data_IF_434937446141
#
_entry.id   IF_434937446141
#
_cell.length_a   1.000
_cell.length_b   1.000
_cell.length_c   1.000
_cell.angle_alpha   90.00
_cell.angle_beta   90.00
_cell.angle_gamma   90.00
#
_symmetry.space_group_name_H-M   'P 1'
#
loop_
_entity.id
_entity.type
_entity.pdbx_description
1 polymer ?
#
# COMPACT_ATOMS: atom_id res chain seq x y z
N UNK A 1 -4.18 3.75 -22.06
CA UNK A 1 -3.57 2.98 -21.06
C UNK A 1 -4.24 3.82 -20.02
N UNK A 2 -5.54 3.32 -18.92
CA UNK A 2 -6.31 3.76 -18.25
C UNK A 2 -5.23 3.89 -16.69
N UNK A 3 -5.41 5.43 -16.43
CA UNK A 3 -5.18 5.91 -15.15
C UNK A 3 -5.64 5.39 -14.23
N UNK A 4 -4.91 5.02 -13.41
CA UNK A 4 -5.50 4.31 -11.65
C UNK A 4 -5.47 5.49 -10.81
N UNK A 5 -4.65 6.50 -10.91
CA UNK A 5 -4.91 7.70 -9.47
C UNK A 5 -3.44 8.78 -10.52
N UNK A 6 -3.59 10.06 -10.17
CA UNK A 6 -2.60 11.07 -10.28
C UNK A 6 -2.65 11.64 -8.68
N UNK A 7 -1.05 11.84 -8.73
CA UNK A 7 -0.68 12.55 -7.51
C UNK A 7 0.27 14.16 -7.85
N UNK A 8 -0.47 15.19 -7.66
CA UNK A 8 0.78 16.18 -7.54
C UNK A 8 1.75 16.39 -6.20
N UNK A 9 2.92 16.16 -6.44
CA UNK A 9 3.70 16.33 -5.48
C UNK A 9 4.71 17.17 -5.36
N UNK A 10 5.27 17.81 -4.53
CA UNK A 10 5.87 19.03 -4.28
C UNK A 10 7.65 18.85 -4.42
N UNK A 11 7.87 19.75 -5.31
CA UNK A 11 9.74 18.69 -5.06
C UNK A 11 10.24 20.59 -4.94
N UNK A 12 11.26 20.82 -4.69
CA UNK A 12 12.23 22.33 -4.45
C UNK A 12 13.53 22.08 -5.70
N UNK A 13 13.13 22.99 -6.72
CA UNK A 13 14.20 23.00 -7.56
C UNK A 13 15.58 23.16 -7.72
N UNK A 14 17.06 23.56 -8.19
CA UNK A 14 17.82 23.99 -7.33
C UNK A 14 18.30 25.21 -6.80
N UNK A 15 17.34 26.56 -8.40
CA UNK A 15 16.33 27.17 -7.09
C UNK A 15 16.30 27.81 -6.15
N UNK A 16 15.84 26.57 -5.12
CA UNK A 16 15.69 27.04 -3.75
C UNK A 16 14.23 27.06 -4.07
N UNK A 17 13.52 26.87 -4.82
CA UNK A 17 11.79 27.47 -5.06
C UNK A 17 11.26 26.13 -5.20
N UNK A 18 9.72 25.69 -4.51
CA UNK A 18 9.13 24.53 -4.80
C UNK A 18 8.31 24.55 -5.71
N UNK A 19 7.88 23.52 -6.71
CA UNK A 19 7.75 23.52 -8.19
C UNK A 19 6.81 22.10 -7.68
N UNK A 20 5.22 22.02 -8.71
CA UNK A 20 4.72 21.22 -8.83
C UNK A 20 5.28 19.92 -9.76
N UNK A 21 5.09 18.49 -9.66
CA UNK A 21 5.50 17.62 -10.20
C UNK A 21 4.19 16.16 -9.98
N UNK A 22 3.86 16.34 -11.22
CA UNK A 22 2.24 15.39 -11.21
C UNK A 22 2.63 13.64 -11.21
N UNK A 23 2.87 12.96 -10.61
CA UNK A 23 2.75 11.53 -10.73
C UNK A 23 1.43 10.98 -11.05
N UNK A 24 1.72 10.75 -12.27
CA UNK A 24 0.19 9.55 -12.85
C UNK A 24 1.10 7.89 -12.69
N UNK A 25 -0.10 7.71 -12.27
CA UNK A 25 -0.02 6.06 -12.09
C UNK A 25 -1.03 5.29 -13.01
N UNK A 26 -0.74 4.42 -13.69
CA UNK A 26 -1.81 3.72 -14.48
C UNK A 26 -2.20 2.25 -13.75
N UNK A 27 -3.17 1.52 -14.58
CA UNK A 27 -4.00 0.81 -14.04
C UNK A 27 -2.91 -0.97 -14.27
N UNK A 28 -2.73 -1.15 -13.27
CA UNK A 28 -1.82 -2.45 -13.82
C UNK A 28 -2.71 -3.92 -14.76
N UNK A 29 -2.01 -4.18 -16.01
CA UNK A 29 -2.32 -4.68 -17.00
C UNK A 29 -1.63 -6.31 -16.63
N UNK A 30 -2.57 -7.49 -17.14
CA UNK A 30 -1.81 -8.43 -17.27
C UNK A 30 -0.64 -8.45 -18.86
N UNK A 31 0.37 -9.00 -19.00
CA UNK A 31 0.79 -9.36 -20.46
C UNK A 31 0.93 -10.45 -21.02
N UNK A 32 1.64 -10.55 -22.90
CA UNK A 32 0.99 -12.35 -22.83
C UNK A 32 1.87 -13.05 -22.80
N UNK A 33 2.75 -12.94 -21.66
CA UNK A 33 3.31 -14.17 -20.69
C UNK A 33 2.66 -14.36 -19.50
N UNK A 34 1.82 -13.46 -19.14
CA UNK A 34 0.91 -13.40 -17.95
C UNK A 34 1.57 -13.01 -16.71
N UNK A 35 2.29 -12.31 -16.66
CA UNK A 35 2.94 -11.57 -15.86
C UNK A 35 2.17 -10.25 -16.03
N UNK A 36 2.07 -9.46 -14.64
CA UNK A 36 1.62 -8.04 -14.06
C UNK A 36 2.12 -7.22 -14.53
N UNK A 37 2.28 -5.91 -14.77
CA UNK A 37 2.86 -4.77 -15.26
C UNK A 37 1.99 -3.91 -14.61
N UNK A 38 2.79 -2.88 -13.98
CA UNK A 38 2.22 -1.59 -13.61
C UNK A 38 3.00 -0.10 -14.00
N UNK A 39 2.56 1.06 -14.85
CA UNK A 39 3.30 2.02 -15.38
C UNK A 39 3.17 2.99 -14.55
N UNK A 40 4.27 4.28 -14.32
CA UNK A 40 3.91 5.49 -14.05
C UNK A 40 4.64 6.32 -14.68
N UNK A 41 4.80 7.08 -14.77
CA UNK A 41 5.09 8.77 -15.73
C UNK A 41 5.05 10.03 -14.83
N UNK A 42 6.13 10.95 -14.65
CA UNK A 42 5.86 12.42 -14.23
C UNK A 42 6.01 13.32 -15.27
N UNK A 43 5.17 14.47 -15.16
CA UNK A 43 4.39 15.53 -15.73
C UNK A 43 6.01 16.55 -15.78
N UNK A 44 6.11 17.36 -17.10
CA UNK A 44 7.24 18.19 -16.43
C UNK A 44 7.19 18.88 -14.95
N UNK A 45 8.75 19.25 -15.01
CA UNK A 45 10.06 19.29 -15.76
C UNK A 45 10.60 18.27 -15.76
N UNK A 46 10.06 16.49 -15.07
CA UNK A 46 10.62 15.55 -15.14
C UNK A 46 10.02 14.98 -16.46
N UNK A 47 10.64 15.40 -17.32
CA UNK A 47 9.75 14.20 -18.63
C UNK A 47 10.27 12.90 -18.31
N UNK A 48 9.96 12.47 -17.93
CA UNK A 48 10.04 10.71 -17.93
C UNK A 48 9.30 10.11 -19.15
N UNK A 49 9.32 9.24 -19.80
CA UNK A 49 8.58 8.17 -20.76
C UNK A 49 7.83 7.35 -19.76
N UNK A 50 6.94 6.72 -20.13
CA UNK A 50 5.96 6.06 -19.00
C UNK A 50 6.89 4.26 -18.55
N UNK A 51 7.40 4.47 -17.31
CA UNK A 51 8.22 3.50 -16.82
C UNK A 51 7.77 2.06 -16.47
N UNK A 52 7.38 1.00 -16.76
CA UNK A 52 6.65 -0.31 -16.65
C UNK A 52 7.62 -0.36 -15.06
N UNK A 53 6.91 -1.52 -14.85
CA UNK A 53 7.35 -2.17 -13.41
C UNK A 53 6.89 -3.94 -13.74
N UNK A 54 7.00 -5.06 -13.33
CA UNK A 54 6.56 -6.19 -13.10
C UNK A 54 6.34 -6.26 -11.59
N UNK A 55 5.14 -7.46 -11.86
CA UNK A 55 4.76 -8.53 -10.54
C UNK A 55 4.43 -9.63 -10.84
N UNK A 56 4.28 -10.72 -10.09
CA UNK A 56 3.42 -11.53 -10.26
C UNK A 56 2.29 -11.71 -10.17
N UNK A 57 1.44 -11.03 -9.83
CA UNK A 57 0.13 -10.27 -9.63
C UNK A 57 -0.05 -8.85 -9.50
N UNK A 58 -1.47 -8.30 -9.76
CA UNK A 58 -1.73 -7.05 -9.57
C UNK A 58 -0.90 -6.16 -8.49
N UNK A 59 -1.36 -6.25 -7.35
CA UNK A 59 -1.06 -5.69 -6.14
C UNK A 59 0.34 -6.09 -6.31
N UNK A 60 1.17 -6.66 -6.57
CA UNK A 60 2.94 -6.74 -6.84
C UNK A 60 3.40 -5.38 -7.88
N UNK A 61 2.65 -5.73 -8.64
CA UNK A 61 2.98 -4.83 -9.78
C UNK A 61 2.68 -3.39 -9.50
N UNK A 62 1.99 -3.01 -8.49
CA UNK A 62 1.32 -2.13 -8.60
C UNK A 62 2.66 -1.39 -7.34
N UNK A 63 2.76 -2.05 -6.34
CA UNK A 63 3.59 -1.92 -5.17
C UNK A 63 5.28 -1.57 -6.02
N UNK A 64 5.57 -2.42 -6.62
CA UNK A 64 6.82 -2.44 -7.37
C UNK A 64 7.04 -0.82 -7.68
N UNK A 65 5.55 -0.72 -9.22
CA UNK A 65 5.70 0.65 -9.43
C UNK A 65 5.54 1.86 -8.99
N UNK A 66 5.51 1.83 -7.60
CA UNK A 66 5.48 2.80 -6.57
C UNK A 66 6.91 2.56 -5.83
N UNK A 67 7.53 1.42 -5.66
CA UNK A 67 8.74 1.64 -4.77
C UNK A 67 9.66 2.29 -5.95
N UNK A 68 9.85 2.01 -7.87
CA UNK A 68 10.57 2.89 -8.53
C UNK A 68 10.17 3.98 -8.53
N UNK A 69 8.69 4.27 -8.28
CA UNK A 69 8.26 5.64 -9.00
C UNK A 69 9.06 6.64 -7.57
N UNK A 70 9.03 6.17 -6.51
CA UNK A 70 9.45 6.59 -4.75
C UNK A 70 11.21 6.78 -5.57
N UNK A 71 11.80 6.08 -5.92
CA UNK A 71 13.38 6.12 -6.26
C UNK A 71 14.08 7.08 -7.23
N UNK A 72 13.16 7.34 -8.10
CA UNK A 72 12.94 8.14 -9.07
C UNK A 72 13.20 9.83 -8.56
N UNK A 73 12.42 10.01 -7.19
CA UNK A 73 12.02 10.96 -6.53
C UNK A 73 13.37 11.49 -5.56
N UNK A 74 13.99 10.31 -5.10
CA UNK A 74 14.58 10.37 -3.72
C UNK A 74 16.09 9.93 -3.66
N UNK A 75 16.42 9.54 -5.25
CA UNK A 75 17.83 9.78 -6.01
C UNK A 75 18.53 10.81 -5.29
N UNK A 76 20.09 10.98 -4.86
CA UNK A 76 20.89 11.35 -3.27
C UNK A 76 21.47 12.58 -4.06
N UNK A 77 21.56 12.57 -6.02
CA UNK A 77 22.40 13.80 -6.80
C UNK A 77 21.56 15.07 -6.54
N UNK A 78 20.61 15.31 -6.40
CA UNK A 78 20.50 16.39 -6.19
C UNK A 78 19.44 16.79 -5.07
N UNK A 79 19.34 17.94 -4.22
CA UNK A 79 18.16 18.15 -2.97
C UNK A 79 17.10 18.61 -3.69
N UNK A 80 16.26 17.63 -4.30
CA UNK A 80 15.58 17.94 -5.49
C UNK A 80 13.86 18.15 -4.49
N UNK A 81 14.15 17.24 -3.93
CA UNK A 81 12.39 16.85 -3.92
C UNK A 81 11.58 16.75 -2.50
N UNK A 82 10.71 17.48 -1.86
CA UNK A 82 10.11 17.12 -0.71
C UNK A 82 9.46 16.09 -0.97
N UNK A 83 10.05 15.21 -0.82
CA UNK A 83 8.92 13.52 -1.21
C UNK A 83 8.14 13.01 -0.24
N UNK A 84 8.20 13.80 0.85
CA UNK A 84 7.12 13.45 2.19
C UNK A 84 5.90 12.71 1.67
N UNK A 85 5.40 13.07 0.69
CA UNK A 85 4.12 11.87 0.05
C UNK A 85 4.59 10.66 -0.37
N UNK A 86 5.88 10.57 -0.76
CA UNK A 86 5.87 9.18 -1.44
C UNK A 86 7.26 8.01 -0.20
N UNK A 87 7.64 8.87 0.21
CA UNK A 87 8.82 8.19 1.71
C UNK A 87 7.62 7.49 2.70
N UNK A 88 6.53 8.14 3.12
CA UNK A 88 6.07 8.08 4.01
C UNK A 88 4.83 7.12 3.77
N UNK A 89 4.30 6.63 2.82
CA UNK A 89 3.35 5.35 2.01
C UNK A 89 4.06 4.20 2.34
N UNK A 90 4.76 3.82 3.60
CA UNK A 90 4.88 2.49 3.85
C UNK A 90 5.30 1.23 3.09
N UNK A 91 5.85 2.40 1.81
CA UNK A 91 6.36 0.76 0.73
C UNK A 91 7.50 -0.13 1.08
N UNK A 92 7.63 -1.56 0.84
CA UNK A 92 8.24 -1.81 1.78
C UNK A 92 9.90 -1.96 1.24
N UNK A 93 10.67 -1.73 2.00
CA UNK A 93 12.27 -1.29 2.02
C UNK A 93 12.72 -3.33 1.88
N UNK A 94 13.77 -3.46 1.16
CA UNK A 94 14.49 -4.70 1.17
C UNK A 94 15.18 -5.17 2.51
N UNK A 95 14.78 -4.46 3.59
CA UNK A 95 15.42 -4.67 4.49
C UNK A 95 14.47 -4.53 5.60
N UNK A 96 13.10 -3.96 5.38
CA UNK A 96 11.74 -3.75 6.06
C UNK A 96 11.49 -4.29 7.26
N UNK A 97 11.77 -5.26 7.88
CA UNK A 97 11.34 -5.07 9.29
C UNK A 97 12.55 -5.04 10.41
N UNK A 98 12.21 -3.55 11.21
CA UNK A 98 13.02 -2.68 11.82
C UNK A 98 12.66 -3.73 13.12
N UNK A 99 13.21 -4.23 13.99
CA UNK A 99 13.79 -4.79 15.34
C UNK A 99 12.98 -4.22 16.34
N UNK A 100 12.43 -2.69 15.82
CA UNK A 100 11.48 -2.12 16.71
C UNK A 100 10.48 -1.89 16.43
N UNK A 101 9.77 -2.58 15.01
CA UNK A 101 8.54 -2.92 14.65
C UNK A 101 7.61 -3.11 15.97
N UNK A 102 6.35 -2.40 15.78
CA UNK A 102 4.98 -2.39 16.60
C UNK A 102 4.25 -2.57 15.15
N UNK A 103 3.45 -3.41 15.33
CA UNK A 103 2.60 -3.99 14.50
C UNK A 103 1.15 -2.64 14.68
N UNK A 104 0.67 -2.10 13.66
CA UNK A 104 -0.33 -1.31 13.71
C UNK A 104 -1.71 -1.73 14.53
N UNK A 105 -2.37 -0.91 15.28
CA UNK A 105 -4.06 -1.70 15.59
C UNK A 105 -4.40 -2.39 14.34
N UNK A 106 -5.09 -3.40 14.21
CA UNK A 106 -6.31 -3.42 13.32
C UNK A 106 -7.32 -3.02 13.62
N UNK A 107 -8.32 -1.94 12.95
CA UNK A 107 -9.48 -1.55 13.14
C UNK A 107 -10.63 -2.62 13.46
N UNK A 108 -11.52 -2.87 14.43
CA UNK A 108 -12.56 -4.10 13.81
C UNK A 108 -13.57 -3.92 12.71
N UNK A 109 -13.61 -5.06 12.32
CA UNK A 109 -14.28 -5.48 11.21
C UNK A 109 -15.56 -4.66 10.98
N UNK A 110 -16.35 -4.20 10.13
CA UNK A 110 -16.98 -3.08 9.61
C UNK A 110 -18.01 -4.45 8.88
N UNK A 111 -19.72 -4.33 8.76
CA UNK A 111 -20.43 -5.07 7.67
C UNK A 111 -19.89 -4.39 6.46
N UNK A 112 -19.94 -5.35 5.40
CA UNK A 112 -19.50 -4.90 4.00
C UNK A 112 -21.30 -4.45 3.02
N UNK A 113 -20.78 -2.75 2.84
CA UNK A 113 -22.35 -2.23 2.63
C UNK A 113 -22.77 -2.40 1.22
N UNK A 114 -22.17 -3.62 0.77
CA UNK A 114 -22.42 -4.41 -0.61
C UNK A 114 -22.34 -3.45 -2.16
N UNK A 115 -21.93 -2.39 -2.04
CA UNK A 115 -21.92 -1.33 -3.06
C UNK A 115 -20.20 -0.93 -3.01
N UNK A 116 -19.13 -1.85 -2.71
CA UNK A 116 -18.39 -1.41 -2.59
C UNK A 116 -17.16 -1.75 -4.06
N UNK A 117 -16.78 -1.50 -4.98
CA UNK A 117 -16.23 -2.00 -5.98
C UNK A 117 -14.46 -2.90 -5.90
N UNK A 118 -15.08 -3.93 -6.39
CA UNK A 118 -13.55 -4.43 -6.23
C UNK A 118 -12.22 -4.41 -6.97
N UNK A 119 -11.59 -3.95 -6.56
CA UNK A 119 -10.08 -3.20 -6.97
C UNK A 119 -9.35 -4.60 -7.44
N UNK A 120 -9.12 -5.83 -6.26
CA UNK A 120 -8.48 -7.09 -6.87
C UNK A 120 -8.45 -8.19 -6.10
N UNK A 121 -8.68 -9.15 -6.62
CA UNK A 121 -8.50 -10.62 -5.40
C UNK A 121 -7.32 -11.38 -5.80
N UNK A 122 -6.80 -11.90 -4.46
CA UNK A 122 -5.75 -12.26 -4.51
C UNK A 122 -5.80 -14.11 -3.61
N UNK A 123 -5.51 -15.21 -4.42
CA UNK A 123 -5.41 -16.36 -3.76
C UNK A 123 -4.13 -16.27 -2.44
N UNK A 124 -4.35 -16.13 -1.30
CA UNK A 124 -3.60 -16.68 -0.59
C UNK A 124 -3.26 -18.15 -0.23
N UNK A 125 -2.19 -18.70 0.28
CA UNK A 125 -1.80 -19.83 1.31
C UNK A 125 -2.32 -19.69 2.38
N UNK A 126 -2.79 -20.44 3.44
CA UNK A 126 -3.31 -20.57 4.56
C UNK A 126 -3.23 -22.14 4.90
N UNK A 127 -2.12 -22.22 5.98
CA UNK A 127 -2.06 -23.70 6.61
C UNK A 127 -3.22 -23.18 7.94
N UNK A 128 -4.40 -24.87 8.07
CA UNK A 128 -4.78 -24.72 9.27
C UNK A 128 -3.41 -25.51 10.30
N UNK A 129 -4.27 -25.20 11.76
CA UNK A 129 -3.35 -25.72 12.67
C UNK A 129 -3.06 -27.44 12.82
N UNK A 130 -3.59 -28.24 11.63
CA UNK A 130 -3.46 -29.18 11.21
C UNK A 130 -1.86 -29.67 9.89
N UNK A 131 -1.29 -27.91 9.54
CA UNK A 131 -0.52 -28.23 8.99
C UNK A 131 -1.09 -28.68 6.95
N UNK A 132 -2.64 -28.58 7.29
CA UNK A 132 -3.09 -28.59 5.59
C UNK A 132 -3.26 -27.02 5.09
N UNK A 133 -2.75 -27.08 4.20
CA UNK A 133 -2.86 -25.85 3.11
C UNK A 133 -4.02 -25.99 2.44
N UNK A 134 -4.51 -24.43 2.82
CA UNK A 134 -6.10 -24.33 2.78
C UNK A 134 -6.02 -22.88 1.72
N UNK A 135 -6.98 -22.68 0.66
CA UNK A 135 -7.07 -21.58 0.25
C UNK A 135 -7.15 -20.07 0.60
N UNK A 136 -6.99 -19.10 1.06
CA UNK A 136 -7.72 -18.00 1.90
C UNK A 136 -7.29 -17.19 0.30
N UNK A 137 -9.23 -16.51 0.56
CA UNK A 137 -9.17 -15.86 -0.53
C UNK A 137 -9.07 -13.93 -0.17
N UNK A 138 -8.28 -13.61 -0.75
CA UNK A 138 -8.02 -11.57 0.24
C UNK A 138 -8.64 -10.57 -1.35
N UNK A 139 -9.38 -10.01 -0.64
CA UNK A 139 -10.21 -8.87 -1.94
C UNK A 139 -9.54 -7.80 -1.33
N UNK A 140 -8.73 -7.12 -1.77
CA UNK A 140 -9.41 -5.35 -1.77
C UNK A 140 -10.06 -4.43 -2.82
N UNK A 141 -10.34 -3.83 -2.28
CA UNK A 141 -11.43 -2.83 -2.60
C UNK A 141 -11.21 -1.73 -3.36
N UNK A 142 -11.74 -0.93 -3.84
CA UNK A 142 -11.22 0.50 -4.81
C UNK A 142 -11.83 1.30 -3.35
N UNK A 143 -10.66 2.37 -3.60
CA UNK A 143 -10.51 3.31 -2.46
C UNK A 143 -11.30 4.41 -2.75
N UNK A 144 -12.38 5.04 -1.88
CA UNK A 144 -13.29 6.05 -1.73
C UNK A 144 -12.86 7.04 -0.92
N UNK A 145 -13.54 8.16 -1.11
CA UNK A 145 -13.38 9.40 -0.62
C UNK A 145 -14.79 9.40 1.09
N UNK A 146 -14.44 9.03 1.78
CA UNK A 146 -15.63 9.10 2.89
C UNK A 146 -16.06 10.46 3.06
N UNK A 147 -17.30 10.66 3.96
CA UNK A 147 -17.86 11.99 4.49
C UNK A 147 -16.58 13.34 5.07
N UNK A 148 -15.84 12.86 5.94
CA UNK A 148 -15.34 13.72 6.26
C UNK A 148 -14.05 14.02 5.82
N UNK A 149 -13.71 13.75 4.25
CA UNK A 149 -13.22 13.94 3.36
C UNK A 149 -11.50 13.08 3.31
N UNK A 150 -11.41 12.47 4.05
CA UNK A 150 -10.19 11.19 4.22
C UNK A 150 -10.56 10.11 2.92
N UNK A 151 -9.20 9.16 2.71
CA UNK A 151 -9.60 8.50 1.89
C UNK A 151 -9.88 6.86 2.41
N UNK A 152 -10.82 6.36 2.26
CA UNK A 152 -10.66 4.81 2.99
C UNK A 152 -9.99 3.56 1.62
N UNK A 153 -9.45 2.46 2.09
CA UNK A 153 -9.36 1.45 1.23
C UNK A 153 -10.15 0.35 1.99
N UNK A 154 -11.23 -0.61 1.47
CA UNK A 154 -11.58 -1.78 2.26
C UNK A 154 -10.49 -2.85 1.69
N UNK A 155 -10.59 -3.84 2.78
CA UNK A 155 -10.09 -5.25 2.23
C UNK A 155 -10.39 -6.55 3.44
N UNK A 156 -10.64 -7.40 2.54
CA UNK A 156 -11.56 -8.70 3.00
C UNK A 156 -10.92 -9.52 3.09
N UNK A 157 -10.68 -10.95 3.78
CA UNK A 157 -11.13 -12.09 3.74
C UNK A 157 -11.37 -13.29 4.08
N UNK A 158 -11.44 -14.12 3.29
CA UNK A 158 -12.89 -15.23 3.23
C UNK A 158 -13.74 -14.53 1.64
N UNK A 159 -14.89 -15.46 1.74
CA UNK A 159 -15.41 -15.20 0.53
C UNK A 159 -16.35 -13.43 0.24
N UNK A 160 -16.30 -12.96 -0.63
CA UNK A 160 -16.65 -11.20 -0.90
C UNK A 160 -17.88 -11.22 -0.38
N UNK A 161 -19.12 -12.20 -0.47
CA UNK A 161 -20.33 -12.05 -0.01
C UNK A 161 -20.10 -12.53 0.92
N UNK A 162 -20.59 -10.81 2.19
CA UNK A 162 -20.85 -10.81 3.26
C UNK A 162 -18.89 -11.01 4.56
N UNK A 163 -18.48 -11.40 3.86
CA UNK A 163 -16.68 -10.86 4.73
C UNK A 163 -16.94 -9.78 5.11
N UNK A 164 -16.56 -9.58 6.52
CA UNK A 164 -16.53 -8.46 7.30
C UNK A 164 -15.37 -7.10 6.48
N UNK A 165 -15.57 -6.52 6.30
CA UNK A 165 -14.47 -5.30 5.70
C UNK A 165 -14.19 -4.55 6.77
N UNK A 166 -12.80 -4.62 6.60
CA UNK A 166 -11.63 -3.21 7.40
C UNK A 166 -11.15 -2.34 6.17
N UNK A 167 -10.90 -1.27 7.25
CA UNK A 167 -10.53 -0.29 6.28
C UNK A 167 -9.47 0.30 6.80
N UNK A 168 -8.30 0.40 5.92
CA UNK A 168 -7.05 1.47 5.59
C UNK A 168 -7.74 2.82 5.46
N UNK A 169 -6.95 3.84 5.89
CA UNK A 169 -7.08 5.01 5.52
C UNK A 169 -5.60 5.94 5.61
N UNK A 170 -5.83 7.17 4.17
CA UNK A 170 -4.92 8.11 4.25
C UNK A 170 -5.65 9.26 3.98
N UNK A 171 -4.27 10.01 3.72
CA UNK A 171 -4.62 11.71 2.92
C UNK A 171 -5.32 11.29 1.66
N UNK A 172 -5.09 10.37 0.86
CA UNK A 172 -5.09 10.43 -0.28
C UNK A 172 -5.45 8.72 -0.68
N UNK A 173 -5.64 8.19 -1.72
CA UNK A 173 -5.89 7.13 -2.84
C UNK A 173 -4.75 6.18 -2.23
N UNK A 174 -3.60 6.51 -2.19
CA UNK A 174 -1.99 5.61 -2.91
C UNK A 174 -2.12 5.62 -0.98
N UNK A 175 -2.29 6.12 -0.29
CA UNK A 175 -2.11 6.29 1.68
C UNK A 175 -2.81 5.44 1.96
N UNK A 176 -4.47 5.38 1.48
CA UNK A 176 -5.37 4.41 2.07
C UNK A 176 -5.16 3.15 1.43
N UNK A 177 -4.57 3.16 0.53
CA UNK A 177 -4.27 1.79 0.01
C UNK A 177 -3.12 0.79 0.68
N UNK A 178 -2.39 1.42 0.74
CA UNK A 178 -0.84 1.14 1.46
C UNK A 178 -1.23 0.70 3.12
N UNK A 179 -2.06 1.38 3.51
CA UNK A 179 -2.53 1.53 5.10
C UNK A 179 -3.22 -0.04 4.89
N UNK A 180 -4.35 -0.16 3.77
CA UNK A 180 -5.32 -1.19 3.61
C UNK A 180 -4.06 -2.26 3.77
N UNK A 181 -3.05 -2.70 3.03
CA UNK A 181 -2.19 -3.68 2.71
C UNK A 181 -1.67 -4.07 3.97
N UNK A 182 -1.21 -2.77 4.88
CA UNK A 182 -0.60 -3.23 6.09
C UNK A 182 -0.90 -3.90 7.38
N UNK A 183 -2.11 -3.41 6.87
CA UNK A 183 -3.49 -3.94 7.97
C UNK A 183 -4.07 -5.07 7.43
N UNK A 184 -3.69 -5.24 6.31
CA UNK A 184 -4.39 -6.51 6.10
C UNK A 184 -3.01 -7.91 5.90
N UNK A 185 -1.91 -7.74 6.04
CA UNK A 185 -0.31 -8.22 6.44
C UNK A 185 -0.52 -8.74 7.79
N UNK A 186 -0.91 -7.38 8.94
CA UNK A 186 -1.39 -7.87 10.54
C UNK A 186 -2.46 -8.91 10.67
N UNK A 187 -3.44 -8.51 9.51
CA UNK A 187 -4.75 -9.35 10.18
C UNK A 187 -4.56 -10.97 9.53
N UNK A 188 -4.09 -10.88 8.32
CA UNK A 188 -3.46 -12.37 8.02
C UNK A 188 -2.58 -13.04 9.04
N UNK A 189 -1.25 -12.03 9.39
CA UNK A 189 -0.30 -13.11 10.41
C UNK A 189 -0.63 -13.15 11.69
N UNK A 190 -2.22 -12.74 12.10
CA UNK A 190 -2.94 -13.36 13.52
C UNK A 190 -3.98 -14.15 12.69
N UNK A 191 -4.23 -14.74 11.85
CA UNK A 191 -5.45 -15.57 11.37
C UNK A 191 -4.24 -17.09 10.86
N UNK A 192 -3.03 -16.86 10.37
CA UNK A 192 -2.25 -17.96 9.66
C UNK A 192 -1.89 -18.79 11.16
N UNK A 193 -1.90 -19.54 11.87
CA UNK A 193 -0.94 -20.61 12.89
C UNK A 193 0.55 -20.45 12.99
N UNK A 194 1.39 -20.14 13.27
CA UNK A 194 2.80 -20.31 13.48
C UNK A 194 2.97 -21.68 12.86
N UNK A 195 3.24 -22.05 11.87
CA UNK A 195 3.37 -23.28 11.34
C UNK A 195 4.30 -22.75 9.92
N UNK A 196 5.14 -23.97 9.45
CA UNK A 196 6.26 -23.95 8.37
C UNK A 196 5.14 -23.72 7.43
N UNK A 197 5.61 -22.16 6.87
CA UNK A 197 4.88 -22.00 5.36
C UNK A 197 5.44 -22.40 4.31
N UNK A 198 4.97 -23.73 3.45
CA UNK A 198 5.06 -24.00 2.32
C UNK A 198 5.83 -22.63 1.39
N UNK A 199 6.56 -23.26 0.49
CA UNK A 199 7.37 -22.07 -0.07
C UNK A 199 6.86 -21.68 -1.59
N UNK A 200 5.61 -22.35 -2.27
CA UNK A 200 4.90 -22.36 -3.34
C UNK A 200 3.43 -21.42 -2.78
N UNK A 201 3.05 -21.30 -2.20
CA UNK A 201 1.91 -20.20 -1.89
C UNK A 201 1.90 -18.68 -1.54
N UNK A 202 1.38 -18.03 -2.24
CA UNK A 202 1.75 -16.41 -1.99
C UNK A 202 1.27 -15.79 -1.04
N UNK A 203 2.02 -15.22 0.01
CA UNK A 203 1.46 -14.97 1.20
C UNK A 203 1.30 -12.70 0.86
N UNK A 204 1.76 -12.55 2.70
CA UNK A 204 1.31 -10.87 2.47
C UNK A 204 2.72 -10.76 3.10
N UNK A 205 3.74 -11.20 2.63
CA UNK A 205 5.42 -11.08 2.71
C UNK A 205 5.87 -9.59 2.02
N UNK A 206 5.12 -9.16 0.63
CA UNK A 206 5.62 -8.29 0.06
C UNK A 206 4.79 -7.15 0.43
N UNK A 207 3.64 -7.02 0.76
CA UNK A 207 3.02 -6.06 1.55
C UNK A 207 3.75 -5.26 2.34
N UNK A 208 3.31 -3.71 2.35
CA UNK A 208 3.88 -2.49 3.47
C UNK A 208 3.95 -3.22 4.99
N UNK A 209 4.97 -3.04 5.39
CA UNK A 209 5.14 -3.18 7.53
C UNK A 209 4.14 -1.84 7.96
N UNK A 210 4.01 -0.88 7.79
CA UNK A 210 3.78 0.74 8.04
C UNK A 210 2.94 0.47 7.13
N UNK A 211 1.56 1.23 7.96
CA UNK A 211 0.66 2.33 7.41
C UNK A 211 0.91 3.55 6.88
N UNK A 212 0.80 3.76 5.61
CA UNK A 212 1.22 4.73 4.54
C UNK A 212 0.90 6.11 4.84
N UNK A 213 0.86 6.35 6.28
CA UNK A 213 0.90 7.85 7.08
C UNK A 213 2.26 8.41 7.22
N UNK A 214 2.43 9.70 7.16
CA UNK A 214 3.34 10.62 7.78
C UNK A 214 3.89 10.39 9.42
N UNK A 215 5.30 9.67 9.30
CA UNK A 215 5.88 9.86 10.80
C UNK A 215 5.67 11.54 11.37
N UNK A 216 5.29 12.41 10.59
CA UNK A 216 4.96 13.84 11.22
C UNK A 216 3.32 14.19 11.39
N UNK A 217 2.66 13.18 11.34
CA UNK A 217 1.50 13.73 11.32
C UNK A 217 0.94 12.65 12.65
N UNK A 218 1.67 11.71 13.14
CA UNK A 218 1.23 10.40 14.37
C UNK A 218 1.40 11.15 15.31
N UNK A 219 0.76 11.51 15.90
CA UNK A 219 1.33 12.17 17.59
C UNK A 219 2.30 11.52 18.19
N UNK A 220 3.47 12.21 18.24
CA UNK A 220 4.51 11.59 19.21
C UNK A 220 4.39 11.40 20.70
N UNK A 221 3.36 10.05 20.79
CA UNK A 221 3.37 9.33 22.11
C UNK A 221 4.89 9.98 22.92
N UNK A 222 4.71 11.37 23.75
CA UNK A 222 5.49 11.56 24.91
C UNK A 222 5.69 10.29 25.84
N UNK A 223 6.37 9.36 25.69
CA UNK A 223 6.74 8.15 26.99
C UNK A 223 6.63 8.78 28.45
N UNK A 224 6.54 10.04 28.33
CA UNK A 224 6.63 10.83 29.76
C UNK A 224 5.74 12.05 30.02
N UNK A 225 4.78 12.13 29.08
CA UNK A 225 3.35 12.70 29.22
C UNK A 225 2.51 12.00 30.41
N UNK A 226 3.07 12.43 31.65
CA UNK A 226 1.89 12.73 32.88
C UNK A 226 0.53 12.82 32.42
N UNK A 227 -0.64 12.09 32.19
CA UNK A 227 -2.05 12.95 32.50
C UNK A 227 -1.99 13.73 33.57
N UNK A 228 -2.12 15.23 33.41
CA UNK A 228 -2.66 16.07 34.39
C UNK A 228 -4.08 15.51 34.94
N UNK A 229 -4.45 16.09 36.69
CA UNK A 229 -5.02 15.36 37.15
C UNK A 229 -7.34 15.95 36.53
#
# INVERSE_FOLDING_TARGET
>A
MATLTTRVLQYRGDDGKERDVTLTVFVPFADEHGGWKCGFQFSPPTHRRVVYVGGIDFIQALVGCLKVARGYVEHPEEERSHWQGMSHSGLPTPQARPGEYRAPEVPAPESNPGDLEVLTTRALGHSDTSGVETELVFTVFKPFQADDGSWKCGFAFGPSEGASVRYGVGADFIEAFLDALALARVAFDDMAPTGPASGLALDCSDFPYKVGRAFATDPVVDPDAVAPP
#
